data_IF_859476138834
#
_entry.id   IF_859476138834
#
_cell.length_a   1.000
_cell.length_b   1.000
_cell.length_c   1.000
_cell.angle_alpha   90.00
_cell.angle_beta   90.00
_cell.angle_gamma   90.00
#
_symmetry.space_group_name_H-M   'P 1'
#
loop_
_entity.id
_entity.type
_entity.pdbx_description
1 polymer ?
#
# COMPACT_ATOMS: atom_id res chain seq x y z
N UNK A 1 66.49 -2.85 -25.12
CA UNK A 1 66.43 -1.77 -26.14
C UNK A 1 65.61 -1.72 -26.90
N UNK A 2 64.24 -0.96 -26.50
CA UNK A 2 63.00 -0.52 -26.96
C UNK A 2 63.36 0.72 -27.04
N UNK A 3 63.16 1.65 -28.10
CA UNK A 3 63.13 2.99 -28.12
C UNK A 3 61.65 3.83 -28.03
N UNK A 4 61.62 4.33 -27.28
CA UNK A 4 60.10 5.08 -27.34
C UNK A 4 60.45 6.30 -28.06
N UNK A 5 59.47 6.40 -28.72
CA UNK A 5 59.19 7.73 -29.66
C UNK A 5 58.02 8.14 -29.44
N UNK A 6 57.36 9.75 -29.13
CA UNK A 6 56.05 10.04 -28.52
C UNK A 6 56.03 11.07 -29.34
N UNK A 7 55.26 11.65 -30.02
CA UNK A 7 55.24 13.05 -30.81
C UNK A 7 54.17 13.96 -30.61
N UNK A 8 53.12 13.99 -29.83
CA UNK A 8 52.22 15.01 -29.92
C UNK A 8 51.15 15.09 -30.87
N UNK A 9 49.85 15.31 -30.47
CA UNK A 9 48.52 16.01 -30.49
C UNK A 9 48.26 16.58 -31.96
N UNK A 10 47.34 16.00 -32.66
CA UNK A 10 46.00 16.91 -33.40
C UNK A 10 45.09 17.50 -32.75
N UNK A 11 43.98 17.75 -32.74
CA UNK A 11 42.54 18.12 -31.37
C UNK A 11 41.70 18.24 -32.92
N UNK A 12 40.93 17.09 -32.40
CA UNK A 12 39.70 16.96 -33.20
C UNK A 12 38.48 16.69 -31.72
N UNK A 13 37.71 17.76 -31.65
CA UNK A 13 36.44 18.27 -30.81
C UNK A 13 35.05 17.38 -31.30
N UNK A 14 35.09 16.07 -31.18
CA UNK A 14 34.04 15.92 -31.09
C UNK A 14 33.52 15.36 -30.11
N UNK A 15 32.63 15.71 -29.49
CA UNK A 15 31.64 14.92 -27.94
C UNK A 15 31.45 14.09 -28.02
N UNK A 16 31.61 13.00 -27.79
CA UNK A 16 31.80 11.84 -27.70
C UNK A 16 31.03 11.68 -26.58
N UNK A 17 29.10 11.57 -26.23
CA UNK A 17 28.83 10.95 -25.21
C UNK A 17 29.22 9.42 -25.10
N UNK A 18 30.40 8.88 -23.93
CA UNK A 18 30.62 7.95 -23.72
C UNK A 18 29.76 6.89 -22.70
N UNK A 19 28.60 6.12 -23.91
CA UNK A 19 27.87 5.11 -23.50
C UNK A 19 28.52 3.46 -23.12
N UNK A 20 29.29 3.03 -22.76
CA UNK A 20 29.81 1.91 -22.93
C UNK A 20 29.53 0.92 -21.35
N UNK A 21 28.40 0.57 -21.32
CA UNK A 21 27.96 -0.48 -20.91
C UNK A 21 27.15 -1.56 -21.62
N UNK A 22 26.96 -2.60 -21.61
CA UNK A 22 25.92 -3.46 -22.12
C UNK A 22 25.04 -3.85 -21.55
N UNK A 23 24.22 -3.33 -20.67
CA UNK A 23 23.01 -3.57 -20.24
C UNK A 23 21.85 -2.93 -21.03
N UNK A 24 21.19 -3.86 -21.17
CA UNK A 24 19.62 -3.58 -22.17
C UNK A 24 19.52 -1.69 -21.72
N UNK A 25 19.45 -1.24 -22.65
CA UNK A 25 18.41 0.10 -22.31
C UNK A 25 17.19 -0.15 -21.79
N UNK A 26 17.47 0.34 -20.46
CA UNK A 26 15.75 0.56 -19.99
C UNK A 26 15.10 1.62 -20.43
N UNK A 27 13.96 1.54 -21.18
CA UNK A 27 13.35 2.44 -22.00
C UNK A 27 12.30 2.72 -20.32
N UNK A 28 12.52 4.19 -20.37
CA UNK A 28 11.29 5.00 -19.35
C UNK A 28 9.88 4.65 -19.42
N UNK A 29 9.19 4.43 -18.48
CA UNK A 29 7.85 3.68 -18.41
C UNK A 29 7.15 4.79 -19.03
N UNK A 30 6.46 4.85 -19.81
CA UNK A 30 5.26 5.80 -20.69
C UNK A 30 4.08 5.61 -19.95
N UNK A 31 3.20 6.03 -19.16
CA UNK A 31 2.27 5.84 -18.50
C UNK A 31 1.09 5.56 -19.41
N UNK A 32 -0.29 5.08 -18.90
CA UNK A 32 -0.09 3.71 -18.23
C UNK A 32 0.90 2.91 -19.13
N UNK A 33 1.23 1.53 -18.74
CA UNK A 33 2.46 0.10 -18.76
C UNK A 33 1.98 -1.04 -17.84
N UNK A 34 2.33 -2.08 -18.57
CA UNK A 34 1.90 -3.34 -18.14
C UNK A 34 0.46 -3.98 -18.12
N UNK A 35 0.65 -5.61 -18.11
CA UNK A 35 -0.94 -5.90 -18.59
C UNK A 35 -1.15 -6.91 -17.00
N UNK A 36 -2.51 -7.29 -16.93
CA UNK A 36 -3.30 -8.03 -16.07
C UNK A 36 -2.34 -9.83 -16.74
N UNK A 37 -1.83 -10.56 -15.84
CA UNK A 37 -1.92 -11.67 -16.09
C UNK A 37 -2.55 -12.65 -16.35
N UNK A 38 -3.65 -12.26 -16.11
CA UNK A 38 -5.17 -13.40 -16.09
C UNK A 38 -5.91 -13.08 -16.74
N UNK A 39 -6.63 -11.29 -16.73
CA UNK A 39 -7.15 -11.25 -18.17
C UNK A 39 -6.21 -10.41 -19.19
N UNK A 40 -5.25 -10.14 -19.24
CA UNK A 40 -4.76 -9.82 -20.46
C UNK A 40 -5.02 -8.22 -20.48
N UNK A 41 -5.67 -7.38 -19.96
CA UNK A 41 -6.02 -6.14 -20.14
C UNK A 41 -5.42 -5.38 -19.72
N UNK A 42 -4.71 -4.02 -20.26
CA UNK A 42 -3.73 -3.15 -20.04
C UNK A 42 -4.35 -2.65 -18.42
N UNK A 43 -2.87 -2.19 -18.05
CA UNK A 43 -3.21 -2.11 -16.56
C UNK A 43 -3.13 -0.19 -16.85
N UNK A 44 -3.63 0.38 -17.20
CA UNK A 44 -4.19 2.02 -16.59
C UNK A 44 -3.68 2.47 -15.59
N UNK A 45 -4.29 2.19 -14.85
CA UNK A 45 -4.63 2.96 -13.32
C UNK A 45 -3.60 1.93 -12.36
N UNK A 46 -3.76 2.70 -11.27
CA UNK A 46 -3.27 2.00 -9.72
C UNK A 46 -3.67 0.97 -9.47
N UNK A 47 -5.31 1.04 -9.69
CA UNK A 47 -6.25 -0.50 -9.34
C UNK A 47 -6.04 -1.65 -10.37
N UNK A 48 -6.08 -0.96 -11.01
CA UNK A 48 -5.66 -2.19 -12.23
C UNK A 48 -4.13 -2.42 -12.33
N UNK A 49 -2.91 -1.96 -11.16
CA UNK A 49 -2.20 -2.40 -10.92
C UNK A 49 -2.19 -3.44 -10.02
N UNK A 50 -2.73 -2.76 -9.13
CA UNK A 50 -3.33 -3.55 -7.49
C UNK A 50 -4.11 -5.12 -7.69
N UNK A 51 -4.97 -4.95 -8.71
CA UNK A 51 -5.71 -5.90 -9.37
C UNK A 51 -4.53 -6.77 -9.88
N UNK A 52 -3.88 -6.48 -11.24
CA UNK A 52 -2.52 -7.32 -11.64
C UNK A 52 -1.54 -7.68 -10.17
N UNK A 53 -1.17 -7.35 -9.39
CA UNK A 53 -0.60 -8.16 -8.15
C UNK A 53 -1.42 -9.04 -7.61
N UNK A 54 -2.53 -8.91 -7.51
CA UNK A 54 -3.52 -10.08 -6.54
C UNK A 54 -4.08 -11.17 -7.54
N UNK A 55 -4.12 -10.77 -9.00
CA UNK A 55 -3.89 -11.97 -9.97
C UNK A 55 -2.72 -13.10 -10.26
N UNK A 56 -1.51 -11.83 -9.77
CA UNK A 56 0.02 -13.04 -10.14
C UNK A 56 -0.05 -13.85 -8.81
N UNK A 57 -0.41 -13.13 -7.60
CA UNK A 57 -0.36 -14.36 -6.54
C UNK A 57 1.05 -14.24 -5.68
N UNK A 58 1.20 -14.77 -5.00
CA UNK A 58 2.28 -15.30 -4.60
C UNK A 58 3.74 -15.37 -5.00
N UNK A 59 3.88 -14.71 -6.35
CA UNK A 59 4.66 -15.05 -7.19
C UNK A 59 6.37 -14.27 -6.66
N UNK A 60 7.10 -14.81 -6.72
CA UNK A 60 8.12 -14.74 -6.25
C UNK A 60 9.35 -13.37 -7.27
N UNK A 61 10.12 -12.50 -6.34
CA UNK A 61 10.47 -12.38 -4.98
C UNK A 61 9.63 -11.75 -4.13
N UNK A 62 8.46 -10.98 -4.21
CA UNK A 62 7.77 -10.89 -3.42
C UNK A 62 7.30 -11.34 -2.10
N UNK A 63 7.08 -11.24 -0.87
CA UNK A 63 6.62 -11.54 0.26
C UNK A 63 5.21 -11.65 -0.02
N UNK A 64 4.88 -13.27 0.39
CA UNK A 64 3.21 -13.62 0.43
C UNK A 64 2.35 -12.90 1.27
N UNK A 65 2.86 -12.38 2.09
CA UNK A 65 2.12 -11.87 3.16
C UNK A 65 1.62 -10.17 2.99
N UNK A 66 2.39 -9.77 2.46
CA UNK A 66 1.94 -8.33 1.54
C UNK A 66 1.06 -8.08 0.99
N UNK A 67 0.53 -9.46 0.33
CA UNK A 67 -0.93 -9.22 -0.39
C UNK A 67 -1.98 -9.56 0.24
N UNK A 68 -1.72 -9.59 1.63
CA UNK A 68 -3.41 -9.65 2.81
C UNK A 68 -3.64 -8.34 2.78
N UNK A 69 -2.81 -6.90 2.41
CA UNK A 69 -2.57 -5.55 2.68
C UNK A 69 -2.95 -4.69 1.48
N UNK A 70 -3.49 -5.53 -0.02
CA UNK A 70 -3.68 -5.61 -1.41
C UNK A 70 -5.00 -5.70 -1.57
N UNK A 71 -5.96 -5.74 -0.51
CA UNK A 71 -7.30 -6.69 -0.39
C UNK A 71 -7.89 -5.09 -1.33
N UNK A 72 -9.13 -5.47 -2.43
CA UNK A 72 -9.93 -3.85 -3.16
C UNK A 72 -10.77 -3.32 -1.55
N UNK A 73 -10.18 -1.71 -1.70
CA UNK A 73 -10.78 -1.35 -0.38
C UNK A 73 -10.29 -1.14 0.65
N UNK A 74 -9.66 -1.69 0.97
CA UNK A 74 -8.72 -1.84 2.20
C UNK A 74 -7.10 -2.21 2.01
N UNK A 75 -6.96 -1.56 0.72
CA UNK A 75 -5.21 -1.60 0.26
C UNK A 75 -5.07 -0.36 0.71
N UNK A 76 -4.00 -0.51 1.83
CA UNK A 76 -3.56 0.78 3.01
C UNK A 76 -2.18 0.33 3.04
N UNK A 77 -1.21 0.64 1.93
CA UNK A 77 0.24 0.05 2.26
C UNK A 77 1.20 0.81 2.66
N UNK A 78 1.06 2.59 2.84
CA UNK A 78 1.93 3.20 3.69
C UNK A 78 1.04 4.02 4.30
N UNK A 79 1.63 4.13 5.71
CA UNK A 79 1.64 4.86 6.60
C UNK A 79 2.38 4.64 7.61
N UNK A 80 2.30 3.48 8.84
CA UNK A 80 3.36 3.00 9.75
C UNK A 80 3.34 1.59 9.13
N UNK A 81 4.75 1.04 9.22
CA UNK A 81 4.94 -0.34 9.08
C UNK A 81 5.92 -0.61 9.70
N UNK A 82 6.42 -1.77 10.38
CA UNK A 82 7.15 -2.20 10.45
C UNK A 82 7.27 -3.74 10.35
N UNK A 83 8.55 -4.07 10.35
CA UNK A 83 9.24 -5.90 9.79
C UNK A 83 10.35 -6.07 11.14
N UNK A 84 9.78 -7.08 11.69
CA UNK A 84 11.25 -8.22 12.68
C UNK A 84 11.51 -9.19 11.65
N UNK A 85 13.16 -9.77 11.32
CA UNK A 85 12.92 -10.72 10.58
C UNK A 85 13.25 -11.37 11.36
N UNK A 86 13.82 -11.90 12.49
CA UNK A 86 14.17 -13.07 13.10
C UNK A 86 12.94 -13.30 14.73
N UNK A 87 12.30 -13.53 14.78
CA UNK A 87 11.39 -14.50 13.84
C UNK A 87 10.68 -13.40 12.89
N UNK A 88 10.27 -13.69 11.56
CA UNK A 88 9.51 -12.90 10.87
C UNK A 88 7.98 -12.43 11.79
N UNK A 89 8.08 -11.34 11.91
CA UNK A 89 6.93 -10.50 12.37
C UNK A 89 6.97 -9.29 11.32
N UNK A 90 5.29 -8.93 10.79
CA UNK A 90 5.55 -7.43 10.28
C UNK A 90 3.85 -6.58 10.89
N UNK A 91 3.75 -5.95 10.38
CA UNK A 91 2.59 -4.85 10.63
C UNK A 91 2.95 -3.88 9.70
N UNK A 92 1.35 -3.31 8.96
CA UNK A 92 1.26 -2.78 8.22
C UNK A 92 0.01 -1.79 8.77
N UNK A 93 -0.22 -0.58 9.10
CA UNK A 93 -1.38 -0.29 9.65
C UNK A 93 -1.93 1.35 8.88
N UNK A 94 -1.40 1.26 8.17
CA UNK A 94 -1.79 2.73 6.48
C UNK A 94 -1.67 4.07 7.07
N UNK A 95 -2.32 4.95 6.04
CA UNK A 95 -2.59 6.09 7.09
C UNK A 95 -4.08 6.33 6.35
N UNK A 96 -4.68 5.71 6.50
CA UNK A 96 -6.45 5.64 6.65
C UNK A 96 -6.66 6.30 5.04
N UNK A 97 -6.38 5.67 3.91
CA UNK A 97 -6.50 6.31 2.92
C UNK A 97 -6.75 5.02 1.79
N UNK A 98 -7.19 4.93 1.31
CA UNK A 98 -7.14 3.28 0.02
C UNK A 98 -6.10 3.86 -0.81
N UNK A 99 -5.10 2.85 -1.33
CA UNK A 99 -3.84 3.56 -2.01
C UNK A 99 -4.30 3.98 -3.66
N UNK A 100 -5.14 3.17 -4.08
CA UNK A 100 -5.21 3.21 -5.53
C UNK A 100 -6.24 3.94 -5.81
N UNK A 101 -7.41 4.38 -4.72
CA UNK A 101 -8.79 4.82 -5.14
C UNK A 101 -8.39 6.51 -4.68
N UNK A 102 -7.52 6.74 -3.52
CA UNK A 102 -7.42 7.91 -2.96
C UNK A 102 -5.65 8.52 -2.79
N UNK A 103 -4.89 7.67 -2.26
CA UNK A 103 -3.55 7.94 -2.48
C UNK A 103 -2.87 8.34 -3.55
N UNK A 104 -2.80 7.32 -4.41
CA UNK A 104 -2.06 7.38 -5.63
C UNK A 104 -3.37 8.07 -6.95
N UNK A 105 -4.56 8.70 -6.58
CA UNK A 105 -5.23 8.64 -7.82
C UNK A 105 -4.71 9.92 -8.70
N UNK A 106 -4.56 10.95 -7.69
CA UNK A 106 -4.05 12.39 -7.97
C UNK A 106 -2.96 12.12 -9.24
N UNK A 107 -1.79 11.01 -8.79
CA UNK A 107 -0.71 11.00 -9.38
C UNK A 107 -1.24 10.46 -10.93
N UNK A 108 -1.92 9.24 -10.83
CA UNK A 108 -2.44 8.97 -11.55
C UNK A 108 -3.51 9.63 -12.88
N UNK A 109 -4.24 11.05 -12.68
CA UNK A 109 -4.64 11.77 -13.46
C UNK A 109 -4.06 12.78 -13.27
N UNK A 110 -2.82 13.32 -12.90
CA UNK A 110 -1.66 14.21 -13.55
C UNK A 110 -1.03 13.26 -14.22
N UNK A 111 -0.85 11.82 -14.36
CA UNK A 111 -0.40 11.38 -15.57
C UNK A 111 -0.87 11.35 -16.65
N UNK A 112 -2.63 10.95 -16.28
CA UNK A 112 -3.30 10.96 -17.81
C UNK A 112 -3.72 12.28 -18.42
N UNK A 113 -3.71 13.04 -17.74
CA UNK A 113 -4.17 14.21 -18.04
C UNK A 113 -2.81 15.03 -18.57
N UNK A 114 -2.65 14.91 -20.10
CA UNK A 114 -1.63 15.66 -20.49
C UNK A 114 -1.35 16.93 -21.29
N UNK A 115 -2.41 17.22 -21.04
CA UNK A 115 -2.78 19.36 -20.73
C UNK A 115 -2.66 19.73 -19.40
N UNK A 116 -2.10 19.18 -18.24
CA UNK A 116 -2.66 19.42 -16.84
C UNK A 116 -1.10 20.43 -16.85
N UNK A 117 -1.54 21.51 -16.56
CA UNK A 117 -0.33 22.74 -16.36
C UNK A 117 -0.99 23.80 -15.41
N UNK A 118 -0.68 23.73 -14.19
CA UNK A 118 -0.85 24.73 -12.84
C UNK A 118 0.25 25.53 -12.44
N UNK A 119 -0.08 26.99 -12.82
CA UNK A 119 1.36 27.50 -12.96
C UNK A 119 1.56 28.09 -11.43
N UNK A 120 2.83 27.57 -11.31
CA UNK A 120 3.22 28.34 -9.77
C UNK A 120 3.15 29.91 -9.40
N UNK A 121 2.64 29.87 -8.43
CA UNK A 121 1.85 31.53 -7.72
C UNK A 121 2.66 31.43 -6.02
N UNK A 122 2.62 32.58 -5.95
CA UNK A 122 2.70 32.82 -4.54
C UNK A 122 3.82 31.92 -3.78
N UNK A 123 4.01 30.80 -2.99
CA UNK A 123 4.70 29.84 -2.26
C UNK A 123 4.86 28.35 -3.42
N UNK A 124 3.79 27.74 -3.79
CA UNK A 124 3.30 27.17 -4.61
C UNK A 124 4.31 27.08 -5.91
N UNK A 125 4.59 25.72 -6.15
CA UNK A 125 6.04 25.84 -7.21
C UNK A 125 5.32 25.13 -8.49
N UNK A 126 3.97 25.24 -8.59
CA UNK A 126 3.52 24.39 -10.33
C UNK A 126 3.18 22.98 -10.19
N UNK A 127 2.22 22.67 -11.01
CA UNK A 127 2.08 21.38 -11.14
C UNK A 127 1.64 20.65 -12.55
N UNK A 128 2.61 20.23 -13.09
CA UNK A 128 2.04 19.88 -14.84
C UNK A 128 2.30 18.46 -14.47
N UNK A 129 1.61 17.97 -15.52
CA UNK A 129 1.71 16.64 -16.51
C UNK A 129 3.39 16.47 -16.90
N UNK A 130 3.91 16.90 -17.40
CA UNK A 130 5.95 16.96 -17.64
C UNK A 130 6.42 16.79 -16.25
N UNK A 131 6.04 17.87 -15.43
CA UNK A 131 6.72 17.64 -14.06
C UNK A 131 6.51 16.23 -13.20
N UNK A 132 5.34 15.78 -13.18
CA UNK A 132 4.86 14.15 -12.72
C UNK A 132 5.36 12.75 -13.45
N UNK A 133 5.71 12.90 -14.87
CA UNK A 133 6.23 11.87 -15.95
C UNK A 133 7.44 11.76 -15.69
N UNK A 134 8.36 13.26 -15.85
CA UNK A 134 9.59 13.38 -15.40
C UNK A 134 9.99 13.15 -13.79
N UNK A 135 9.54 12.91 -12.88
CA UNK A 135 9.64 12.22 -11.29
C UNK A 135 9.66 10.38 -11.54
N UNK A 136 8.16 10.19 -12.25
CA UNK A 136 7.68 8.98 -12.59
C UNK A 136 9.73 8.00 -13.48
N UNK A 137 9.97 8.78 -14.19
CA UNK A 137 10.51 8.39 -15.12
C UNK A 137 12.43 8.17 -14.63
N UNK A 138 11.93 9.55 -13.86
CA UNK A 138 13.23 9.22 -12.62
C UNK A 138 13.86 8.38 -11.97
N UNK A 139 12.15 8.22 -10.80
CA UNK A 139 12.41 7.60 -10.06
C UNK A 139 12.73 5.75 -10.80
N UNK A 140 12.33 5.80 -11.82
CA UNK A 140 12.24 4.45 -12.57
C UNK A 140 13.95 3.82 -12.47
N UNK A 141 14.37 4.83 -13.12
CA UNK A 141 15.90 4.66 -13.56
C UNK A 141 16.86 4.39 -12.41
N UNK A 142 16.28 5.18 -10.67
CA UNK A 142 17.03 5.33 -9.54
C UNK A 142 16.39 3.77 -9.13
N UNK A 143 15.03 3.38 -9.41
CA UNK A 143 14.72 1.74 -9.13
C UNK A 143 15.98 0.49 -9.48
N UNK A 144 15.87 1.01 -10.93
CA UNK A 144 16.95 0.30 -11.57
C UNK A 144 18.52 0.10 -11.13
N UNK A 145 18.95 1.49 -10.60
CA UNK A 145 19.92 1.20 -9.93
C UNK A 145 20.07 0.38 -9.14
N UNK A 146 19.31 1.08 -8.07
CA UNK A 146 18.57 -0.34 -6.70
C UNK A 146 18.71 -1.60 -6.48
N UNK A 147 17.96 -1.51 -7.33
CA UNK A 147 17.24 -3.52 -7.30
C UNK A 147 17.87 -3.94 -8.58
N UNK A 148 18.90 -3.59 -9.88
CA UNK A 148 18.84 -3.76 -11.06
C UNK A 148 18.25 -4.90 -11.57
N UNK A 149 18.40 -6.11 -12.16
CA UNK A 149 17.37 -6.69 -12.78
C UNK A 149 16.46 -7.15 -11.95
N UNK A 150 16.11 -6.82 -11.18
CA UNK A 150 15.04 -7.73 -10.28
C UNK A 150 13.65 -6.59 -10.13
N UNK A 151 14.20 -5.26 -10.69
CA UNK A 151 12.90 -4.47 -10.80
C UNK A 151 12.43 -4.46 -11.95
N UNK A 152 13.15 -5.09 -12.99
CA UNK A 152 11.79 -5.30 -14.34
C UNK A 152 11.75 -6.88 -14.53
N UNK A 153 12.07 -7.79 -13.33
CA UNK A 153 11.15 -9.29 -13.28
C UNK A 153 10.14 -9.29 -12.22
N UNK A 154 9.81 -8.16 -11.49
CA UNK A 154 8.56 -7.78 -10.47
C UNK A 154 7.34 -8.27 -11.45
N UNK A 155 6.72 -8.69 -10.99
CA UNK A 155 4.98 -9.29 -11.31
C UNK A 155 5.06 -7.54 -11.91
N UNK A 156 3.69 -7.88 -13.02
CA UNK A 156 3.06 -6.55 -13.39
C UNK A 156 2.50 -5.84 -12.17
N UNK A 157 2.35 -4.80 -11.94
CA UNK A 157 1.78 -3.79 -10.79
C UNK A 157 2.90 -3.53 -9.69
N UNK A 158 3.41 -3.90 -9.27
CA UNK A 158 5.02 -4.14 -8.57
C UNK A 158 5.41 -2.50 -8.96
N UNK A 159 5.95 -2.60 -9.88
CA UNK A 159 6.75 -0.94 -10.59
C UNK A 159 5.85 -0.41 -10.61
N UNK A 160 4.32 -0.08 -11.43
CA UNK A 160 3.82 0.79 -10.88
C UNK A 160 3.00 1.19 -9.25
N UNK A 161 2.81 0.25 -8.25
CA UNK A 161 2.54 0.78 -7.25
C UNK A 161 3.94 1.47 -6.53
N UNK A 162 5.13 0.90 -6.52
CA UNK A 162 6.22 1.07 -5.69
C UNK A 162 6.62 2.73 -6.32
N UNK A 163 6.69 3.17 -7.89
CA UNK A 163 7.03 4.06 -8.32
C UNK A 163 6.08 5.56 -7.97
N UNK A 164 4.29 4.89 -7.70
CA UNK A 164 3.61 5.78 -7.26
C UNK A 164 3.21 6.18 -6.25
N UNK A 165 3.69 5.11 -5.11
CA UNK A 165 4.26 5.93 -3.43
C UNK A 165 5.65 6.39 -3.55
N UNK A 166 6.83 6.21 -4.65
CA UNK A 166 7.91 6.83 -4.17
C UNK A 166 7.75 8.44 -4.76
N UNK A 167 6.57 8.22 -5.70
CA UNK A 167 5.98 10.08 -6.42
C UNK A 167 5.55 10.72 -4.71
N UNK A 168 4.14 10.25 -4.40
CA UNK A 168 3.94 10.41 -2.91
C UNK A 168 4.40 10.88 -2.18
N UNK A 169 5.64 10.18 -1.55
CA UNK A 169 6.97 10.52 -1.54
C UNK A 169 7.15 11.15 0.28
N UNK A 170 6.17 10.72 0.99
CA UNK A 170 6.55 11.30 2.76
C UNK A 170 6.65 9.95 3.47
N UNK A 171 7.56 10.45 4.44
CA UNK A 171 7.78 9.65 5.49
C UNK A 171 9.42 8.71 4.82
N UNK A 172 9.96 8.22 6.48
CA UNK A 172 11.12 7.56 5.75
C UNK A 172 10.92 6.30 6.38
N UNK A 173 12.02 5.75 6.53
CA UNK A 173 11.91 4.01 6.93
C UNK A 173 13.66 3.73 7.78
N UNK A 174 13.52 3.89 9.06
CA UNK A 174 15.00 3.64 9.83
C UNK A 174 15.15 2.04 10.12
N UNK A 175 16.67 1.29 9.90
CA UNK A 175 16.88 0.37 10.23
C UNK A 175 17.44 0.36 10.96
N UNK A 176 17.27 -0.74 12.36
CA UNK A 176 17.57 -0.77 13.64
C UNK A 176 17.96 -2.64 13.79
N UNK A 177 19.09 -2.40 14.12
CA UNK A 177 19.56 -3.34 15.04
C UNK A 177 18.69 -4.09 16.51
N UNK A 178 18.03 -4.99 16.74
CA UNK A 178 17.21 -5.18 17.91
C UNK A 178 18.49 -5.54 19.40
N UNK A 179 19.82 -5.90 18.48
CA UNK A 179 20.82 -6.50 19.26
C UNK A 179 22.28 -5.32 19.38
N UNK A 180 21.83 -4.70 18.41
CA UNK A 180 23.25 -3.37 18.80
C UNK A 180 24.54 -3.61 17.19
N UNK A 181 24.10 -4.65 16.51
CA UNK A 181 24.94 -4.76 15.35
C UNK A 181 24.53 -4.06 13.96
N UNK A 182 25.47 -3.17 13.88
CA UNK A 182 25.50 -2.34 12.62
C UNK A 182 24.79 -2.55 11.07
N UNK A 183 25.41 -3.80 11.27
CA UNK A 183 25.70 -4.82 9.70
C UNK A 183 24.32 -5.35 9.21
N UNK A 184 23.44 -5.96 10.08
CA UNK A 184 22.26 -6.48 9.77
C UNK A 184 20.89 -6.20 10.38
N UNK A 185 20.12 -5.08 10.01
CA UNK A 185 19.55 -4.69 10.83
C UNK A 185 17.79 -5.82 11.04
N UNK A 186 18.05 -5.92 12.13
CA UNK A 186 16.44 -6.74 12.60
C UNK A 186 15.36 -6.23 12.56
N UNK A 187 15.24 -4.87 12.55
CA UNK A 187 13.71 -4.04 12.99
C UNK A 187 13.82 -2.74 12.64
N UNK A 188 13.36 -3.18 11.17
CA UNK A 188 12.85 -1.73 10.27
C UNK A 188 11.21 -0.87 11.05
N UNK A 189 11.27 0.01 10.69
CA UNK A 189 10.01 1.11 10.91
C UNK A 189 10.16 1.91 9.77
N UNK A 190 9.28 2.15 9.37
CA UNK A 190 8.85 2.42 8.17
C UNK A 190 7.28 3.42 8.39
N UNK A 191 7.52 4.66 7.20
CA UNK A 191 6.61 6.11 7.38
C UNK A 191 6.29 6.38 6.22
N UNK A 192 5.12 6.49 5.66
CA UNK A 192 4.56 6.97 4.84
C UNK A 192 4.87 6.19 3.43
N UNK A 193 4.47 6.79 2.86
CA UNK A 193 5.00 6.31 1.00
C UNK A 193 6.51 5.99 0.63
N UNK A 194 7.11 6.71 1.10
CA UNK A 194 8.91 6.63 1.14
C UNK A 194 9.08 5.86 2.22
N UNK A 195 9.01 5.67 2.85
CA UNK A 195 9.73 4.75 4.20
C UNK A 195 8.62 2.87 3.76
N UNK A 196 7.42 2.88 2.86
CA UNK A 196 7.04 1.76 2.57
C UNK A 196 8.03 0.93 1.26
N UNK A 197 8.50 2.33 0.44
CA UNK A 197 8.82 1.51 -0.66
C UNK A 197 10.32 1.49 -0.15
N UNK A 198 11.02 1.99 0.60
CA UNK A 198 12.55 1.79 1.19
C UNK A 198 12.46 0.49 1.91
N UNK A 199 11.66 0.51 2.48
CA UNK A 199 11.44 -1.45 3.31
C UNK A 199 11.23 -2.40 2.48
N UNK A 200 10.29 -2.21 1.45
CA UNK A 200 9.87 -2.63 0.44
C UNK A 200 11.40 -3.48 -0.61
N UNK A 201 11.87 -2.23 -0.97
CA UNK A 201 13.46 -2.08 -2.12
C UNK A 201 14.41 -3.61 -0.45
N UNK A 202 14.70 -3.20 0.73
CA UNK A 202 15.62 -3.54 1.78
C UNK A 202 14.80 -5.26 1.70
N UNK A 203 13.30 -5.68 1.59
CA UNK A 203 12.95 -7.01 1.84
C UNK A 203 13.68 -7.78 0.86
N UNK A 204 13.25 -6.46 -0.97
CA UNK A 204 14.13 -8.06 -1.83
C UNK A 204 15.30 -8.04 -2.49
N UNK A 205 16.58 -7.01 -1.45
CA UNK A 205 17.57 -7.29 -1.98
C UNK A 205 18.64 -6.80 -1.11
N UNK A 206 17.94 -6.42 0.56
CA UNK A 206 19.00 -5.45 1.24
C UNK A 206 19.37 -4.16 1.07
N UNK A 207 19.28 -3.86 -0.02
CA UNK A 207 19.47 -2.35 -0.69
C UNK A 207 18.76 -1.35 0.38
N UNK A 208 19.40 -0.93 1.31
CA UNK A 208 19.12 0.82 1.91
C UNK A 208 18.61 1.76 0.71
N UNK A 209 18.12 1.99 0.63
CA UNK A 209 17.58 2.90 -0.88
C UNK A 209 17.62 4.78 -0.08
N UNK A 210 18.85 5.31 -0.99
CA UNK A 210 18.89 6.80 -0.40
C UNK A 210 18.07 7.80 -1.36
N UNK A 211 16.98 8.22 -0.61
CA UNK A 211 15.52 8.77 -0.98
C UNK A 211 15.92 10.17 -1.23
N UNK A 212 17.23 10.60 -1.00
CA UNK A 212 18.00 11.90 -1.60
C UNK A 212 17.96 11.71 -3.19
N UNK A 213 18.05 10.34 -3.96
CA UNK A 213 18.13 10.22 -4.95
C UNK A 213 16.70 9.80 -6.09
N UNK A 214 15.89 10.21 -5.10
CA UNK A 214 14.27 9.81 -5.42
C UNK A 214 13.38 11.15 -5.80
N UNK A 215 12.53 11.64 -6.91
CA UNK A 215 11.96 12.87 -7.00
C UNK A 215 10.98 12.06 -6.48
N UNK A 216 10.51 12.77 -5.66
CA UNK A 216 9.31 13.04 -4.56
C UNK A 216 8.53 14.29 -4.29
N UNK A 217 7.45 14.12 -4.23
CA UNK A 217 6.02 15.42 -4.36
C UNK A 217 5.26 15.24 -3.40
N UNK A 218 5.75 14.68 -1.67
CA UNK A 218 4.61 15.07 -1.19
C UNK A 218 4.39 16.17 -0.76
N UNK A 219 4.49 17.65 -1.39
CA UNK A 219 3.67 18.48 -1.06
C UNK A 219 2.17 18.71 -2.29
N UNK A 220 3.01 18.20 -3.11
CA UNK A 220 1.33 17.77 -3.76
C UNK A 220 0.20 16.77 -3.39
N UNK A 221 0.81 15.74 -3.55
CA UNK A 221 0.69 13.90 -3.78
C UNK A 221 -0.02 13.40 -2.50
N UNK A 222 0.82 13.98 -1.40
CA UNK A 222 0.52 13.57 0.42
C UNK A 222 -0.98 13.86 0.66
N UNK A 223 -1.45 13.30 1.33
CA UNK A 223 -2.78 13.69 2.11
C UNK A 223 -2.88 14.85 2.72
N UNK A 224 -1.94 15.65 3.26
CA UNK A 224 -1.48 16.41 3.63
C UNK A 224 -1.37 17.52 3.10
N UNK A 225 -0.67 17.13 1.56
CA UNK A 225 -0.56 18.03 0.10
C UNK A 225 -1.69 18.80 -0.14
N UNK A 226 -0.96 19.64 -1.02
CA UNK A 226 -2.21 20.80 -1.98
C UNK A 226 -1.76 20.52 -3.43
N UNK A 227 -2.16 19.80 -3.63
CA UNK A 227 -1.90 19.33 -5.50
C UNK A 227 -2.29 20.34 -6.02
N UNK A 228 -3.08 21.89 -6.20
CA UNK A 228 -3.54 22.56 -7.07
C UNK A 228 -3.44 24.04 -6.30
N UNK A 229 -3.04 23.99 -4.83
CA UNK A 229 -2.25 25.18 -4.88
C UNK A 229 -2.87 26.11 -4.11
N UNK A 230 -4.61 25.69 -4.61
CA UNK A 230 -5.64 26.64 -3.97
C UNK A 230 -5.71 26.98 -2.00
N UNK A 231 -4.50 26.51 -1.21
CA UNK A 231 -4.66 26.76 0.05
C UNK A 231 -5.23 25.56 0.79
N UNK A 232 -5.97 24.44 0.24
CA UNK A 232 -6.78 23.44 0.59
C UNK A 232 -6.13 22.09 0.97
N UNK A 233 -5.65 20.92 1.86
CA UNK A 233 -5.35 19.96 1.35
C UNK A 233 -6.30 18.69 0.74
N UNK A 234 -5.20 17.92 0.18
CA UNK A 234 -6.38 17.15 -0.57
C UNK A 234 -6.99 16.63 0.45
N UNK A 235 -6.89 16.01 1.23
CA UNK A 235 -8.10 15.91 2.31
C UNK A 235 -8.71 16.54 2.37
N UNK A 236 -9.12 17.73 2.85
CA UNK A 236 -10.10 18.70 3.17
C UNK A 236 -10.87 18.43 1.63
N UNK A 237 -10.55 18.74 0.30
CA UNK A 237 -11.05 18.62 -0.90
C UNK A 237 -11.69 17.04 -0.77
N UNK A 238 -11.37 16.18 -0.78
CA UNK A 238 -11.80 14.98 -0.58
C UNK A 238 -13.20 14.75 0.47
N UNK A 239 -13.00 15.23 1.43
CA UNK A 239 -14.08 15.61 2.33
C UNK A 239 -15.11 16.07 2.02
N UNK A 240 -15.28 17.36 1.68
CA UNK A 240 -15.81 18.29 1.09
C UNK A 240 -16.49 17.83 0.13
N UNK A 241 -15.75 17.02 -1.10
CA UNK A 241 -16.49 16.30 -2.10
C UNK A 241 -17.29 15.25 -1.64
N UNK A 242 -16.85 14.80 -0.51
CA UNK A 242 -18.08 13.55 0.08
C UNK A 242 -19.14 14.23 0.76
N UNK A 243 -18.92 15.01 1.57
CA UNK A 243 -20.49 15.79 1.79
C UNK A 243 -21.47 16.56 0.77
N UNK A 244 -20.60 16.97 -0.69
CA UNK A 244 -21.42 17.41 -1.13
C UNK A 244 -22.08 16.09 -2.26
N UNK A 245 -21.28 15.36 -2.50
CA UNK A 245 -21.64 14.53 -3.67
C UNK A 245 -21.62 13.22 -3.33
N UNK A 246 -23.00 12.31 -3.63
CA UNK A 246 -23.18 10.79 -3.25
C UNK A 246 -22.28 10.00 -3.90
N UNK A 247 -21.56 8.76 -3.18
CA UNK A 247 -20.58 7.68 -3.18
C UNK A 247 -20.54 7.65 -4.28
N UNK A 248 -20.99 7.46 -5.02
CA UNK A 248 -20.89 7.20 -6.71
C UNK A 248 -19.78 7.94 -7.65
N UNK A 249 -20.06 9.30 -7.15
CA UNK A 249 -19.53 10.74 -8.05
C UNK A 249 -17.85 10.98 -6.97
N UNK A 250 -18.27 10.55 -6.02
CA UNK A 250 -16.78 11.19 -4.96
C UNK A 250 -15.75 10.60 -5.71
N UNK A 251 -14.98 9.53 -6.35
CA UNK A 251 -14.19 9.41 -7.04
C UNK A 251 -13.91 10.36 -7.94
N UNK A 252 -14.61 10.67 -8.90
CA UNK A 252 -14.55 11.87 -9.93
C UNK A 252 -14.71 12.97 -9.14
N UNK A 253 -15.04 13.36 -8.96
CA UNK A 253 -15.08 14.91 -8.13
C UNK A 253 -14.06 14.87 -7.15
N UNK A 254 -13.74 14.32 -6.31
CA UNK A 254 -12.20 14.32 -5.56
C UNK A 254 -11.06 15.33 -6.48
N UNK A 255 -10.85 14.42 -7.80
CA UNK A 255 -9.43 15.01 -8.43
C UNK A 255 -10.05 16.01 -9.36
N UNK A 256 -11.12 16.42 -9.68
CA UNK A 256 -11.73 17.88 -9.90
C UNK A 256 -11.71 19.21 -9.02
N UNK A 257 -11.65 18.60 -8.24
CA UNK A 257 -11.16 19.69 -6.80
C UNK A 257 -9.61 19.90 -6.54
N UNK A 258 -9.30 18.53 -6.21
CA UNK A 258 -7.90 18.85 -5.82
C UNK A 258 -6.61 18.77 -7.16
N UNK A 259 -7.09 18.92 -8.27
CA UNK A 259 -6.25 19.33 -9.54
C UNK A 259 -7.15 20.55 -10.42
N UNK A 260 -7.48 21.29 -10.03
CA UNK A 260 -8.16 22.36 -10.13
C UNK A 260 -8.43 23.77 -9.20
N UNK A 261 -7.57 24.61 -9.33
CA UNK A 261 -7.45 25.89 -8.35
C UNK A 261 -8.50 26.79 -8.40
N UNK A 262 -9.21 26.45 -9.20
CA UNK A 262 -10.69 27.28 -9.42
C UNK A 262 -11.89 26.69 -8.53
N UNK A 263 -11.57 25.22 -8.16
CA UNK A 263 -12.49 24.38 -7.62
C UNK A 263 -12.21 24.32 -6.09
N UNK A 264 -12.53 25.46 -5.55
CA UNK A 264 -12.01 25.36 -3.91
C UNK A 264 -13.36 24.57 -2.57
N UNK A 265 -13.06 24.40 -1.63
CA UNK A 265 -14.11 24.76 -0.70
C UNK A 265 -13.90 26.56 0.20
N UNK A 266 -15.15 26.28 0.17
CA UNK A 266 -15.63 27.89 0.66
C UNK A 266 -14.44 28.50 1.74
N UNK A 267 -13.86 29.35 2.11
CA UNK A 267 -13.06 30.38 3.02
C UNK A 267 -13.61 30.03 3.89
N UNK A 268 -12.43 29.36 5.13
CA UNK A 268 -13.12 28.58 6.58
C UNK A 268 -14.01 27.49 6.69
N UNK A 269 -13.83 26.94 5.79
CA UNK A 269 -14.62 25.34 5.85
C UNK A 269 -13.65 24.66 6.80
N UNK A 270 -14.27 24.14 7.59
CA UNK A 270 -14.19 23.15 8.80
C UNK A 270 -13.86 21.86 8.26
N UNK A 271 -12.44 21.62 7.46
CA UNK A 271 -12.01 20.50 6.62
C UNK A 271 -11.55 19.55 8.25
N UNK A 272 -13.06 18.82 8.66
CA UNK A 272 -13.03 18.41 10.03
C UNK A 272 -12.02 16.67 10.01
N UNK A 273 -11.45 17.11 11.30
CA UNK A 273 -10.45 16.22 11.64
C UNK A 273 -11.04 14.81 11.15
N UNK A 274 -10.91 13.48 10.50
CA UNK A 274 -11.07 12.74 10.21
C UNK A 274 -10.84 11.38 11.29
N UNK A 275 -11.95 11.10 12.06
CA UNK A 275 -11.91 9.42 12.27
C UNK A 275 -11.76 8.61 11.50
N UNK A 276 -10.28 7.40 10.79
CA UNK A 276 -10.89 6.50 10.09
C UNK A 276 -10.47 5.47 10.82
N UNK A 277 -10.97 4.04 10.28
CA UNK A 277 -10.43 2.54 10.74
C UNK A 277 -9.56 2.05 10.91
N UNK A 278 -8.83 1.71 11.75
CA UNK A 278 -7.76 0.62 11.35
C UNK A 278 -8.64 -0.87 11.81
N UNK A 279 -7.78 -2.07 11.03
CA UNK A 279 -8.49 -2.97 10.87
C UNK A 279 -7.64 -4.34 11.46
N UNK A 280 -8.11 -4.99 11.80
CA UNK A 280 -7.29 -6.40 12.47
C UNK A 280 -8.00 -7.43 12.55
N UNK A 281 -7.94 -8.62 11.43
CA UNK A 281 -7.48 -8.96 10.65
C UNK A 281 -8.64 -7.65 9.30
N UNK A 282 -7.94 -7.23 8.33
CA UNK A 282 -8.27 -6.66 7.71
C UNK A 282 -9.66 -6.66 7.16
N UNK A 283 -10.53 -5.80 6.86
CA UNK A 283 -12.08 -5.75 7.10
C UNK A 283 -12.44 -7.00 5.67
N UNK A 284 -12.84 -8.84 6.34
CA UNK A 284 -13.33 -9.65 4.80
C UNK A 284 -14.08 -10.08 6.03
N UNK A 285 -15.48 -11.08 5.22
CA UNK A 285 -16.49 -11.88 5.45
C UNK A 285 -15.93 -12.54 6.91
N UNK A 286 -16.34 -11.85 8.29
CA UNK A 286 -15.86 -12.87 9.26
C UNK A 286 -16.31 -13.64 9.41
N UNK A 287 -16.12 -14.90 10.04
CA UNK A 287 -16.57 -16.07 10.37
C UNK A 287 -16.71 -16.64 11.65
N UNK A 288 -18.06 -17.15 12.42
CA UNK A 288 -18.12 -17.42 13.43
C UNK A 288 -16.46 -18.35 14.32
N UNK A 289 -16.33 -17.83 15.38
CA UNK A 289 -15.55 -17.94 16.00
C UNK A 289 -14.01 -17.36 16.11
N UNK A 290 -13.97 -15.98 15.07
CA UNK A 290 -12.80 -15.66 14.81
C UNK A 290 -12.91 -14.62 15.50
N UNK A 291 -11.71 -13.40 15.69
CA UNK A 291 -11.66 -12.13 16.23
C UNK A 291 -11.39 -11.39 15.30
N UNK A 292 -12.43 -10.38 16.20
CA UNK A 292 -12.74 -8.78 15.14
C UNK A 292 -11.99 -7.59 16.21
N UNK A 293 -11.05 -7.00 15.77
CA UNK A 293 -10.13 -5.99 16.36
C UNK A 293 -10.46 -4.26 15.52
N UNK A 294 -10.52 -3.74 15.92
CA UNK A 294 -11.21 -2.34 14.99
C UNK A 294 -10.36 -1.27 16.05
N UNK A 295 -9.43 -1.08 15.73
CA UNK A 295 -8.66 0.82 15.49
C UNK A 295 -9.30 1.39 14.91
N UNK A 296 -9.71 2.75 15.59
CA UNK A 296 -8.99 3.71 15.11
C UNK A 296 -8.21 5.04 15.37
N UNK A 297 -8.16 5.82 13.82
CA UNK A 297 -7.03 6.67 13.90
C UNK A 297 -7.92 8.27 13.91
N UNK A 298 -7.33 9.20 14.66
CA UNK A 298 -7.87 10.53 14.39
C UNK A 298 -6.73 11.59 14.38
N UNK A 299 -6.95 11.64 12.45
CA UNK A 299 -5.46 12.86 12.07
C UNK A 299 -6.27 13.96 12.58
N UNK A 300 -5.11 14.83 12.62
CA UNK A 300 -5.45 16.37 13.29
C UNK A 300 -6.06 16.24 14.77
N UNK A 301 -6.60 15.60 15.36
CA UNK A 301 -6.93 15.56 16.64
C UNK A 301 -5.94 16.52 17.88
N UNK A 302 -6.33 17.28 18.17
CA UNK A 302 -5.60 18.27 19.01
C UNK A 302 -5.39 17.57 20.53
N UNK A 303 -3.69 17.19 21.37
CA UNK A 303 -3.67 16.17 22.73
C UNK A 303 -4.56 15.08 22.64
N UNK A 304 -4.71 14.95 24.16
CA UNK A 304 -5.42 13.92 24.38
C UNK A 304 -6.53 13.40 23.70
N UNK A 305 -7.11 12.36 23.26
CA UNK A 305 -8.09 11.82 22.55
C UNK A 305 -8.80 10.61 23.30
N UNK A 306 -10.09 11.16 23.46
CA UNK A 306 -11.07 10.08 24.36
C UNK A 306 -11.83 9.34 23.40
N UNK A 307 -12.14 8.10 23.54
CA UNK A 307 -13.11 7.17 22.82
C UNK A 307 -14.24 6.81 23.55
N UNK A 308 -15.45 6.45 22.49
CA UNK A 308 -16.66 5.59 23.17
C UNK A 308 -17.25 5.04 21.36
N UNK A 309 -17.48 3.43 22.20
CA UNK A 309 -18.10 2.65 20.97
C UNK A 309 -19.31 2.14 21.16
N UNK A 310 -19.89 2.28 20.29
CA UNK A 310 -21.40 1.68 19.88
C UNK A 310 -21.28 0.30 18.94
N UNK A 311 -22.26 -0.36 19.33
CA UNK A 311 -23.04 -1.57 18.26
C UNK A 311 -24.42 -1.36 18.24
N UNK A 312 -24.94 -1.33 16.85
CA UNK A 312 -26.11 -0.53 16.54
C UNK A 312 -26.96 0.04 16.88
N UNK A 313 -25.84 1.55 17.06
CA UNK A 313 -26.43 2.51 17.90
C UNK A 313 -26.68 2.24 19.42
N UNK A 314 -26.33 1.62 19.95
CA UNK A 314 -26.04 1.03 21.87
C UNK A 314 -24.77 0.88 22.09
N UNK A 315 -24.44 1.61 23.10
CA UNK A 315 -23.05 2.05 23.36
C UNK A 315 -22.27 0.68 24.17
N UNK A 316 -21.19 0.43 23.70
CA UNK A 316 -20.59 -0.58 24.50
C UNK A 316 -19.88 -0.34 25.70
N UNK A 317 -20.29 -0.53 26.77
CA UNK A 317 -19.90 -0.17 28.37
C UNK A 317 -18.23 -0.37 28.66
N UNK A 318 -17.70 0.55 28.73
CA UNK A 318 -16.16 0.61 29.15
C UNK A 318 -15.30 0.58 27.73
N UNK A 319 -15.69 0.27 26.68
CA UNK A 319 -14.49 0.33 25.08
C UNK A 319 -14.71 2.16 25.34
N UNK A 320 -13.33 2.23 25.28
CA UNK A 320 -13.05 3.58 25.73
C UNK A 320 -11.07 3.82 25.34
N UNK A 321 -10.97 2.84 24.60
CA UNK A 321 -9.56 3.08 23.89
C UNK A 321 -9.65 2.78 22.48
N UNK A 322 -8.23 3.16 21.90
CA UNK A 322 -8.46 3.69 21.29
C UNK A 322 -8.58 2.54 20.18
N UNK A 323 -8.94 1.19 20.55
CA UNK A 323 -9.23 -0.30 19.75
C UNK A 323 -10.27 -0.47 20.41
N UNK A 324 -11.12 -1.38 19.84
CA UNK A 324 -12.48 -2.35 20.29
C UNK A 324 -11.88 -4.05 19.88
N UNK A 325 -11.79 -4.66 20.65
CA UNK A 325 -11.39 -5.78 20.27
C UNK A 325 -13.06 -6.77 20.73
N UNK A 326 -13.32 -7.66 19.78
CA UNK A 326 -14.58 -9.00 20.15
C UNK A 326 -13.80 -10.15 20.15
N UNK A 327 -13.38 -11.49 20.74
CA UNK A 327 -13.29 -12.43 20.61
C UNK A 327 -14.37 -13.47 20.85
N UNK A 328 -14.14 -14.61 19.35
CA UNK A 328 -14.80 -15.54 19.29
C UNK A 328 -16.14 -15.06 18.93
N UNK A 329 -16.31 -14.24 17.91
CA UNK A 329 -17.19 -13.91 17.18
C UNK A 329 -18.52 -15.00 16.92
N UNK A 330 -20.11 -14.38 17.15
CA UNK A 330 -21.33 -14.97 16.46
C UNK A 330 -21.59 -14.70 15.77
N UNK A 331 -22.90 -14.94 14.54
CA UNK A 331 -23.33 -14.18 13.42
C UNK A 331 -24.43 -12.75 14.02
N UNK A 332 -24.66 -12.92 15.95
CA UNK A 332 -25.05 -11.91 16.42
C UNK A 332 -24.21 -10.54 16.86
N UNK A 333 -22.95 -10.97 16.72
CA UNK A 333 -22.07 -9.65 16.11
C UNK A 333 -21.81 -9.15 15.09
N UNK A 334 -22.73 -9.41 14.18
CA UNK A 334 -23.01 -8.51 12.74
C UNK A 334 -23.42 -7.00 13.55
N UNK A 335 -23.25 -5.87 12.51
CA UNK A 335 -23.93 -4.83 12.80
C UNK A 335 -23.26 -3.87 12.42
N UNK A 336 -23.08 -2.26 12.85
CA UNK A 336 -22.99 -1.13 12.66
C UNK A 336 -22.15 -1.21 14.12
N UNK A 337 -21.07 -0.76 13.78
CA UNK A 337 -19.87 -0.17 14.68
C UNK A 337 -19.65 1.54 14.41
N UNK A 338 -19.74 1.48 15.18
CA UNK A 338 -19.43 3.52 15.08
C UNK A 338 -18.76 3.70 16.46
N UNK A 339 -17.14 4.79 16.06
CA UNK A 339 -16.43 4.84 17.29
C UNK A 339 -17.07 6.44 17.35
N UNK A 340 -16.96 7.18 18.72
CA UNK A 340 -16.93 8.40 18.62
C UNK A 340 -15.23 8.85 18.98
N UNK A 341 -14.53 9.59 18.77
CA UNK A 341 -13.25 10.34 19.29
C UNK A 341 -13.55 11.78 19.99
N UNK A 342 -13.25 12.35 20.69
CA UNK A 342 -13.25 13.72 21.18
C UNK A 342 -11.97 13.79 21.87
N UNK A 343 -11.79 15.00 21.29
CA UNK A 343 -10.46 15.79 21.63
C UNK A 343 -10.38 16.64 23.03
N UNK A 344 -9.25 17.16 23.21
CA UNK A 344 -9.01 18.11 24.21
C UNK A 344 -10.17 19.17 24.30
N UNK A 345 -10.33 19.78 23.09
CA UNK A 345 -10.92 21.08 23.01
C UNK A 345 -12.55 20.50 22.59
N UNK A 346 -12.78 19.16 23.02
CA UNK A 346 -14.29 18.75 22.86
C UNK A 346 -14.86 19.12 22.05
N UNK A 347 -13.93 18.92 20.68
CA UNK A 347 -14.25 18.65 19.17
C UNK A 347 -14.27 16.67 19.18
N UNK A 348 -15.73 16.88 18.47
CA UNK A 348 -15.94 15.01 18.42
C UNK A 348 -16.03 14.91 16.85
N UNK A 349 -15.51 13.83 16.94
CA UNK A 349 -15.15 13.26 15.32
C UNK A 349 -15.82 11.67 15.75
N UNK A 350 -16.81 11.40 14.46
CA UNK A 350 -17.17 10.27 14.62
C UNK A 350 -17.26 9.28 13.30
N UNK A 351 -16.86 8.02 13.17
CA UNK A 351 -16.91 6.93 11.76
C UNK A 351 -17.71 5.59 12.10
N UNK A 352 -18.24 5.04 11.31
CA UNK A 352 -18.93 4.28 11.39
C UNK A 352 -18.89 2.82 10.73
N UNK A 353 -18.91 1.42 10.76
CA UNK A 353 -18.39 0.78 9.64
C UNK A 353 -19.26 -0.44 9.90
N UNK A 354 -19.27 -1.41 8.83
CA UNK A 354 -20.76 -2.37 8.99
C UNK A 354 -19.74 -3.59 9.14
N UNK A 355 -19.87 -4.43 9.89
CA UNK A 355 -19.98 -5.79 10.14
C UNK A 355 -20.08 -6.92 9.88
N UNK A 356 -19.91 -7.61 8.97
CA UNK A 356 -21.07 -9.08 8.78
C UNK A 356 -20.44 -10.43 9.00
N UNK A 357 -20.72 -11.24 9.87
CA UNK A 357 -20.22 -12.40 10.38
C UNK A 357 -21.32 -13.47 10.07
N UNK A 358 -20.75 -14.56 9.17
CA UNK A 358 -21.03 -15.50 8.56
C UNK A 358 -21.11 -16.77 9.47
N UNK A 359 -21.65 -18.14 9.29
CA UNK A 359 -21.56 -18.85 10.05
C UNK A 359 -20.82 -19.59 9.11
N UNK A 360 -20.13 -20.78 9.99
CA UNK A 360 -18.91 -21.58 8.93
C UNK A 360 -19.77 -22.73 8.12
N UNK A 361 -19.12 -23.05 7.33
CA UNK A 361 -19.36 -23.99 6.16
C UNK A 361 -19.49 -25.33 7.00
N UNK A 362 -21.25 -26.13 6.77
CA UNK A 362 -21.28 -26.91 7.40
C UNK A 362 -20.80 -28.40 6.09
N UNK A 363 -19.90 -28.90 7.04
CA UNK A 363 -19.82 -30.19 5.71
C UNK A 363 -21.00 -30.82 6.24
N UNK A 364 -21.31 -31.56 4.91
CA UNK A 364 -22.42 -32.22 5.05
C UNK A 364 -21.87 -33.82 5.04
N UNK A 365 -22.32 -34.08 6.46
CA UNK A 365 -21.85 -35.65 7.31
C UNK A 365 -22.35 -36.82 6.46
N UNK A 366 -21.84 -36.93 5.56
CA UNK A 366 -22.35 -37.72 4.99
C UNK A 366 -21.40 -39.23 5.80
N UNK A 367 -22.77 -39.63 6.47
CA UNK A 367 -22.63 -41.22 7.35
C UNK A 367 -21.54 -41.86 7.07
N UNK A 368 -21.22 -42.99 8.32
CA UNK A 368 -20.42 -43.03 8.35
C UNK A 368 -20.36 -44.83 7.44
N UNK A 369 -19.59 -44.79 6.56
CA UNK A 369 -18.95 -45.74 5.52
C UNK A 369 -17.52 -45.42 4.94
N UNK A 370 -16.71 -44.35 5.44
CA UNK A 370 -15.11 -44.50 5.12
C UNK A 370 -14.42 -45.39 5.94
N UNK A 371 -14.90 -45.37 7.37
CA UNK A 371 -14.29 -46.09 8.22
C UNK A 371 -13.88 -48.30 8.23
N UNK A 372 -14.79 -48.24 6.65
CA UNK A 372 -14.96 -49.73 6.51
C UNK A 372 -14.14 -50.26 5.66
N UNK A 373 -13.52 -49.25 4.82
CA UNK A 373 -12.19 -49.66 4.20
C UNK A 373 -10.92 -49.73 4.23
N UNK A 374 -10.45 -49.11 5.68
CA UNK A 374 -8.89 -49.19 6.06
C UNK A 374 -8.61 -50.29 6.99
N UNK A 375 -9.68 -51.24 7.33
CA UNK A 375 -9.91 -52.53 8.34
C UNK A 375 -9.58 -53.74 7.47
N UNK A 376 -10.26 -53.44 5.98
CA UNK A 376 -10.24 -54.47 5.11
C UNK A 376 -8.74 -54.96 4.29
N UNK A 377 -8.08 -53.41 4.43
CA UNK A 377 -6.87 -53.61 3.69
C UNK A 377 -5.77 -54.12 4.33
N UNK A 378 -5.60 -53.83 5.73
CA UNK A 378 -4.88 -54.29 6.84
C UNK A 378 -5.02 -55.85 7.29
N UNK A 379 -5.81 -56.51 6.91
CA UNK A 379 -6.65 -57.87 7.25
C UNK A 379 -6.00 -58.88 5.95
N UNK A 380 -5.87 -58.53 4.61
CA UNK A 380 -5.62 -58.76 3.59
C UNK A 380 -3.95 -58.63 3.39
N UNK A 381 -3.48 -57.72 3.79
CA UNK A 381 -1.73 -58.02 3.89
C UNK A 381 -0.74 -58.52 5.02
N UNK A 382 -2.09 -59.09 5.95
CA UNK A 382 -1.11 -59.73 7.29
C UNK A 382 -1.45 -60.68 6.96
N UNK A 383 -1.63 -61.57 6.27
CA UNK A 383 -2.19 -63.28 6.08
C UNK A 383 -0.93 -63.83 4.79
N UNK A 384 -0.11 -63.14 3.79
CA UNK A 384 0.75 -63.11 3.11
C UNK A 384 1.65 -63.49 3.57
N UNK A 385 2.39 -62.71 4.77
CA UNK A 385 3.59 -62.92 5.26
C UNK A 385 3.93 -63.85 5.96
N UNK A 386 3.16 -65.25 6.54
CA UNK A 386 3.51 -65.89 7.11
C UNK A 386 3.14 -67.46 6.79
N UNK A 387 3.05 -67.50 5.39
CA UNK A 387 3.06 -68.81 4.81
C UNK A 387 4.56 -69.59 4.33
N UNK A 388 5.49 -68.81 4.00
CA UNK A 388 6.67 -69.09 3.48
C UNK A 388 7.90 -70.19 4.52
N UNK A 389 7.27 -71.16 4.71
CA UNK A 389 8.49 -72.63 5.50
C UNK A 389 9.61 -72.78 3.76
N UNK A 390 10.41 -72.61 3.82
CA UNK A 390 11.19 -73.60 3.02
C UNK A 390 12.20 -74.35 4.02
N UNK A 391 11.91 -75.98 3.29
CA UNK A 391 12.54 -77.02 3.69
C UNK A 391 14.30 -76.55 3.34
#
# INVERSE_FOLDING_TARGET
MRKKLAWASALLFLVMAGATGKGMAFEAPVWPWGTNPVTSAPINGFCDAQQAILDNGAAPPVPSWILSYLLPGSDDLNGISWVLRDPLQFSMSGNGWSDCRLDLLLIEEALRNTSLDIPAHDAYTGLSHAKVLAALNANAAQMVIDLGSLFGSLPNGWPQILLGHMIAGYGDAVFTDMQGSPLEPNFIDATGSAGFVRLFIFLLNETVADLSNYTRMPEFFDKTGDADGDGFSNECEYQYVSELFPPELKHEKYFEYALNPAKSPPAGHDCHCLLSFTFWPCPGNYQVGQNLELGVDVVCAAGVVTYEWAKDGVKIQDATDRTYTRTNLSVGDSGAYTCTAMDENNATYSATIQIEVWPLPQLPVSAPAAAVLLIAVLTAFGAAALSRKPS
#
